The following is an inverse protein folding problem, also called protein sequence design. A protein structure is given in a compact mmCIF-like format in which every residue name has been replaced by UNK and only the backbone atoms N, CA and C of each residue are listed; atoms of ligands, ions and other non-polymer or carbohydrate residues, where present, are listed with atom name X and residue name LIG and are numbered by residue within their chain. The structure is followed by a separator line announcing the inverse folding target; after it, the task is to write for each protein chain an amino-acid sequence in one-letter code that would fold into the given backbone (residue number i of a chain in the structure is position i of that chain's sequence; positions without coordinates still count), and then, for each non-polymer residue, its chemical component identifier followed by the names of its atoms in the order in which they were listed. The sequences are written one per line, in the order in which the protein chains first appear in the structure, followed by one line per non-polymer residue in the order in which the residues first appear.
data_IF_377478922816
#
_entry.id   IF_377478922816
#
_cell.length_a   1.000
_cell.length_b   1.000
_cell.length_c   1.000
_cell.angle_alpha   90.00
_cell.angle_beta   90.00
_cell.angle_gamma   90.00
#
_symmetry.space_group_name_H-M   'P 1'
#
loop_
_entity.id
_entity.type
_entity.pdbx_description
1 polymer ?
#
# COMPACT_ATOMS: atom_id res chain seq x y z
N UNK A 1 -14.25 -15.83 -41.07
CA UNK A 1 -15.24 -13.99 -41.13
C UNK A 1 -16.17 -14.66 -39.68
N UNK A 2 -15.63 -13.73 -38.69
CA UNK A 2 -16.48 -13.14 -37.24
C UNK A 2 -15.49 -12.72 -36.25
N UNK A 3 -14.72 -11.54 -36.42
CA UNK A 3 -14.36 -11.36 -35.15
C UNK A 3 -15.19 -10.76 -34.34
N UNK A 4 -15.39 -11.49 -32.88
CA UNK A 4 -16.17 -11.23 -31.74
C UNK A 4 -14.89 -10.49 -30.89
N UNK A 5 -15.01 -9.39 -30.91
CA UNK A 5 -14.11 -8.13 -29.78
C UNK A 5 -14.76 -8.41 -28.45
N UNK A 6 -14.09 -9.23 -27.93
CA UNK A 6 -14.39 -9.74 -26.64
C UNK A 6 -13.53 -8.33 -26.06
N UNK A 7 -14.78 -7.13 -25.51
CA UNK A 7 -14.36 -6.08 -24.81
C UNK A 7 -14.19 -6.62 -23.37
N UNK A 8 -13.52 -6.09 -22.57
CA UNK A 8 -13.66 -6.23 -21.06
C UNK A 8 -14.72 -6.30 -20.57
N UNK A 9 -15.49 -6.90 -19.64
CA UNK A 9 -16.42 -6.95 -18.83
C UNK A 9 -16.52 -5.33 -18.03
N UNK A 10 -18.03 -4.75 -18.13
CA UNK A 10 -17.47 -3.65 -17.67
C UNK A 10 -17.72 -3.18 -15.89
N UNK A 11 -17.62 -4.55 -15.38
CA UNK A 11 -18.33 -4.30 -13.77
C UNK A 11 -16.76 -3.70 -13.22
N UNK A 12 -15.49 -4.02 -13.57
CA UNK A 12 -14.06 -3.92 -13.01
C UNK A 12 -13.53 -3.16 -13.81
N UNK A 13 -13.89 -2.42 -14.78
CA UNK A 13 -13.26 -1.10 -15.30
C UNK A 13 -14.00 -0.34 -15.22
N UNK A 14 -15.53 -0.19 -15.43
CA UNK A 14 -16.44 1.08 -14.87
C UNK A 14 -16.42 1.52 -13.61
N UNK A 15 -15.42 0.93 -12.33
CA UNK A 15 -15.48 1.48 -11.36
C UNK A 15 -14.29 2.07 -11.29
N UNK A 16 -13.32 2.33 -12.37
CA UNK A 16 -12.28 2.87 -12.46
C UNK A 16 -12.24 3.70 -13.98
N UNK A 17 -13.51 3.82 -14.56
CA UNK A 17 -13.51 4.74 -15.67
C UNK A 17 -14.86 5.05 -16.10
N UNK A 18 -16.22 5.17 -14.94
CA UNK A 18 -17.33 5.70 -15.29
C UNK A 18 -17.13 7.25 -14.96
N UNK A 19 -18.02 7.88 -16.00
CA UNK A 19 -18.13 9.64 -16.34
C UNK A 19 -18.52 10.16 -14.81
N UNK A 20 -18.92 9.40 -14.06
CA UNK A 20 -19.77 9.35 -12.95
C UNK A 20 -18.33 8.52 -11.72
N UNK A 21 -17.33 8.88 -11.79
CA UNK A 21 -16.27 8.17 -11.24
C UNK A 21 -16.07 9.67 -10.09
N UNK A 22 -16.64 9.13 -8.66
CA UNK A 22 -16.24 10.30 -7.59
C UNK A 22 -14.25 10.99 -8.04
N UNK A 23 -14.69 12.61 -7.64
CA UNK A 23 -13.33 12.86 -8.31
C UNK A 23 -12.02 13.22 -6.86
N UNK A 24 -11.79 12.01 -6.96
CA UNK A 24 -9.98 11.20 -6.49
C UNK A 24 -9.78 13.01 -6.20
N UNK A 25 -9.38 12.88 -4.55
CA UNK A 25 -8.51 13.83 -4.45
C UNK A 25 -7.09 14.06 -3.33
N UNK A 26 -5.88 14.02 -3.66
CA UNK A 26 -4.71 13.96 -3.50
C UNK A 26 -4.83 14.20 -1.98
N UNK A 27 -3.97 14.00 -0.75
CA UNK A 27 -3.73 14.29 -0.12
C UNK A 27 -1.95 13.97 0.82
N UNK A 28 -1.68 14.70 1.41
CA UNK A 28 0.09 14.76 1.85
C UNK A 28 -0.29 14.45 3.04
N UNK A 29 0.22 13.66 4.16
CA UNK A 29 0.67 13.65 5.67
C UNK A 29 2.28 13.91 6.04
N UNK A 30 2.54 15.33 5.85
CA UNK A 30 3.66 15.39 6.52
C UNK A 30 4.51 14.80 7.78
N UNK A 31 5.25 14.51 8.18
CA UNK A 31 5.71 14.22 9.55
C UNK A 31 5.75 15.42 10.33
N UNK A 32 5.29 15.25 11.40
CA UNK A 32 6.00 16.66 12.22
C UNK A 32 6.92 16.17 13.41
N UNK A 33 7.35 14.94 13.42
CA UNK A 33 8.28 14.16 14.00
C UNK A 33 8.56 12.67 14.08
N UNK A 34 9.20 11.66 14.60
CA UNK A 34 8.94 10.84 14.30
C UNK A 34 7.73 10.03 14.19
N UNK A 35 7.69 8.84 13.31
CA UNK A 35 6.34 7.76 13.14
C UNK A 35 6.71 6.35 14.26
N UNK A 36 5.84 5.64 14.24
CA UNK A 36 5.87 4.09 14.74
C UNK A 36 5.00 3.69 14.13
N UNK A 37 5.27 2.49 12.85
CA UNK A 37 3.81 1.92 12.74
C UNK A 37 4.19 0.29 13.11
N UNK A 38 3.70 0.23 14.00
CA UNK A 38 3.74 -1.16 14.46
C UNK A 38 3.07 -1.91 13.83
N UNK A 39 3.55 -3.62 13.81
CA UNK A 39 3.23 -4.93 13.22
C UNK A 39 2.15 -5.06 14.51
N UNK A 40 1.30 -6.14 14.08
CA UNK A 40 0.38 -6.84 15.37
C UNK A 40 0.85 -7.61 15.96
N UNK A 41 2.02 -7.57 16.63
CA UNK A 41 2.95 -8.25 17.73
C UNK A 41 2.45 -7.95 18.83
N UNK A 42 1.87 -8.94 20.19
CA UNK A 42 2.12 -7.95 21.20
C UNK A 42 3.08 -7.31 21.49
N UNK A 43 3.41 -6.15 22.20
CA UNK A 43 4.36 -5.38 22.68
C UNK A 43 3.43 -5.25 24.13
N UNK A 44 3.79 -5.54 25.24
CA UNK A 44 3.39 -5.00 26.72
C UNK A 44 5.23 -5.19 27.49
N UNK A 45 5.29 -4.16 27.88
CA UNK A 45 6.44 -3.46 28.53
C UNK A 45 6.35 -4.21 30.08
N UNK A 46 7.31 -5.26 29.44
CA UNK A 46 7.98 -6.30 30.88
C UNK A 46 7.93 -7.43 30.32
N UNK A 47 8.32 -7.89 29.30
CA UNK A 47 8.38 -9.41 28.93
C UNK A 47 9.05 -9.05 27.08
N UNK A 48 8.82 -7.73 26.10
CA UNK A 48 9.60 -7.49 24.59
C UNK A 48 10.84 -6.05 24.97
N UNK A 49 11.92 -6.78 24.65
CA UNK A 49 12.73 -5.60 24.59
C UNK A 49 12.91 -4.70 23.92
N UNK A 50 12.28 -5.07 22.57
CA UNK A 50 12.30 -4.14 21.75
C UNK A 50 11.79 -4.11 20.04
N UNK A 51 10.39 -3.17 20.10
CA UNK A 51 9.84 -2.64 19.04
C UNK A 51 10.29 -2.31 17.82
N UNK A 52 10.11 -2.62 17.01
CA UNK A 52 10.14 -2.25 15.22
C UNK A 52 9.30 -1.45 14.69
N UNK A 53 9.57 -0.36 14.25
CA UNK A 53 8.34 0.10 13.02
C UNK A 53 8.51 -0.57 11.77
N UNK A 54 7.16 -1.22 10.57
CA UNK A 54 7.12 -1.15 9.47
C UNK A 54 7.84 0.35 9.18
N UNK A 55 8.28 -0.24 7.67
CA UNK A 55 8.69 0.53 6.78
C UNK A 55 8.01 1.47 5.96
N UNK A 56 6.58 0.97 6.13
CA UNK A 56 5.10 1.71 5.73
C UNK A 56 3.75 1.84 6.51
N UNK A 57 3.28 2.26 6.57
CA UNK A 57 2.12 2.42 7.34
C UNK A 57 0.86 1.21 6.29
N UNK A 58 0.51 0.29 7.27
CA UNK A 58 -0.88 0.14 6.84
C UNK A 58 -1.96 1.04 5.95
N UNK A 59 -2.45 0.88 5.24
CA UNK A 59 -3.60 1.71 3.99
C UNK A 59 -4.49 1.70 5.09
N UNK A 60 -4.98 0.32 5.98
CA UNK A 60 -6.06 0.72 7.60
C UNK A 60 -5.61 1.66 8.66
N UNK A 61 -4.68 1.74 8.45
CA UNK A 61 -3.40 3.07 10.02
C UNK A 61 -3.88 4.32 9.01
N UNK A 62 -3.83 4.72 8.03
CA UNK A 62 -3.89 5.88 7.23
C UNK A 62 -5.33 6.33 7.37
N UNK A 63 -6.58 5.09 6.63
CA UNK A 63 -7.86 5.31 6.40
C UNK A 63 -8.25 5.43 7.88
N UNK A 64 -7.94 4.48 9.03
CA UNK A 64 -8.68 5.27 10.42
C UNK A 64 -7.96 6.73 11.03
N UNK A 65 -7.28 7.13 10.77
CA UNK A 65 -6.56 8.27 10.97
C UNK A 65 -6.84 9.72 10.26
N UNK A 66 -7.48 9.18 9.58
CA UNK A 66 -8.61 10.36 8.55
C UNK A 66 -9.72 10.52 9.13
N UNK A 67 -10.31 9.17 8.89
CA UNK A 67 -11.71 8.95 9.44
C UNK A 67 -11.85 9.44 10.93
N UNK A 68 -11.00 9.61 11.78
CA UNK A 68 -10.93 10.05 13.11
C UNK A 68 -10.81 11.18 12.67
N UNK A 69 -9.78 12.04 11.98
CA UNK A 69 -9.84 13.14 12.25
C UNK A 69 -10.93 13.68 12.12
N UNK A 70 -11.87 13.62 10.82
CA UNK A 70 -12.72 13.89 10.54
C UNK A 70 -14.40 13.83 11.08
N UNK A 71 -14.35 12.42 11.97
CA UNK A 71 -15.41 12.45 13.02
C UNK A 71 -14.98 13.16 13.91
N UNK A 72 -13.96 13.59 14.32
CA UNK A 72 -13.46 14.56 15.73
C UNK A 72 -14.08 16.00 15.42
N UNK A 73 -13.84 16.43 13.58
CA UNK A 73 -13.53 17.98 13.11
C UNK A 73 -15.38 18.22 13.19
N UNK A 74 -15.98 17.05 13.33
CA UNK A 74 -17.81 16.89 13.05
C UNK A 74 -17.97 16.90 14.47
N UNK A 75 -17.40 17.23 15.55
CA UNK A 75 -17.66 17.17 17.12
C UNK A 75 -17.98 15.14 17.51
N UNK A 76 -17.57 14.30 16.65
CA UNK A 76 -18.04 13.14 16.97
C UNK A 76 -16.90 12.37 17.68
N UNK A 77 -17.20 11.93 19.37
CA UNK A 77 -15.90 11.38 19.59
C UNK A 77 -16.29 10.17 19.08
N UNK A 78 -14.73 9.24 19.13
CA UNK A 78 -14.55 7.72 18.93
C UNK A 78 -15.62 7.17 19.64
N UNK A 79 -15.88 7.13 21.04
CA UNK A 79 -16.90 6.79 22.20
C UNK A 79 -17.89 6.45 21.14
N UNK A 80 -18.44 7.77 20.62
CA UNK A 80 -20.04 8.14 20.08
C UNK A 80 -19.91 7.09 18.72
N UNK A 81 -19.19 7.20 18.38
CA UNK A 81 -19.03 6.26 16.86
C UNK A 81 -19.03 4.85 17.13
N UNK A 82 -18.36 4.37 18.08
CA UNK A 82 -18.19 3.14 18.61
C UNK A 82 -19.55 2.39 19.21
N UNK A 83 -20.30 3.42 19.68
CA UNK A 83 -21.67 2.84 20.19
C UNK A 83 -22.81 3.21 19.14
N UNK A 84 -22.45 3.54 18.32
CA UNK A 84 -23.32 3.87 17.11
C UNK A 84 -24.28 4.78 18.04
N UNK A 85 -23.87 6.08 18.46
CA UNK A 85 -24.66 7.14 18.50
C UNK A 85 -24.48 8.56 17.89
N UNK A 86 -25.08 8.28 16.79
CA UNK A 86 -25.24 9.34 15.84
C UNK A 86 -25.85 10.22 15.66
N UNK A 87 -25.91 11.43 15.63
CA UNK A 87 -27.15 12.16 15.23
C UNK A 87 -27.85 11.59 14.38
N UNK A 88 -29.20 11.43 13.95
CA UNK A 88 -29.87 11.11 12.83
C UNK A 88 -29.40 11.74 11.78
N UNK A 89 -29.46 12.99 11.44
CA UNK A 89 -28.71 13.88 10.45
C UNK A 89 -27.66 13.88 9.79
N UNK A 90 -26.66 13.18 11.09
CA UNK A 90 -25.01 13.71 10.87
C UNK A 90 -24.67 12.98 9.64
N UNK A 91 -24.00 13.71 9.21
CA UNK A 91 -22.63 12.97 7.89
C UNK A 91 -21.83 12.06 8.45
N UNK A 92 -21.90 11.54 9.94
CA UNK A 92 -21.33 10.82 10.62
C UNK A 92 -21.81 9.13 9.62
N UNK A 93 -22.86 9.12 9.20
CA UNK A 93 -23.61 7.78 8.11
C UNK A 93 -22.89 7.72 7.59
N UNK A 94 -21.95 8.80 6.72
CA UNK A 94 -21.69 8.05 5.47
C UNK A 94 -19.85 7.81 5.79
N UNK A 95 -19.58 8.14 7.05
CA UNK A 95 -18.10 7.12 7.63
C UNK A 95 -18.18 5.80 7.69
N UNK A 96 -19.46 5.42 7.41
CA UNK A 96 -19.31 3.98 7.58
C UNK A 96 -19.36 3.67 9.39
N UNK A 97 -19.25 2.36 9.39
CA UNK A 97 -19.59 1.58 10.59
C UNK A 97 -17.75 1.69 11.61
N UNK A 98 -18.06 1.20 12.77
CA UNK A 98 -16.79 1.00 13.69
C UNK A 98 -16.24 -0.74 12.77
N UNK A 99 -14.81 -0.85 12.63
CA UNK A 99 -14.71 -2.11 12.42
C UNK A 99 -13.67 -1.35 10.30
N UNK A 100 -14.23 -2.56 10.03
CA UNK A 100 -13.56 -2.49 8.05
C UNK A 100 -14.72 -1.88 7.31
N UNK A 101 -15.88 -1.19 7.60
CA UNK A 101 -16.91 -0.71 6.90
C UNK A 101 -16.86 0.72 6.96
N UNK A 102 -16.65 0.86 5.50
CA UNK A 102 -15.92 2.28 5.25
C UNK A 102 -17.03 3.14 4.78
N UNK A 103 -17.83 2.86 4.89
CA UNK A 103 -19.38 3.54 4.37
C UNK A 103 -19.09 4.46 2.55
N UNK A 104 -19.06 5.76 2.67
CA UNK A 104 -18.88 6.63 1.29
C UNK A 104 -17.76 6.70 0.89
N UNK A 105 -16.79 6.61 1.73
CA UNK A 105 -15.17 6.94 2.13
C UNK A 105 -14.45 6.06 1.63
N UNK A 106 -13.64 6.68 0.70
CA UNK A 106 -12.45 5.44 0.09
C UNK A 106 -10.92 5.79 -0.19
N UNK A 107 -10.15 5.02 -0.25
CA UNK A 107 -8.81 5.65 -0.06
C UNK A 107 -7.65 4.90 -0.91
N UNK A 108 -7.00 5.74 -1.31
CA UNK A 108 -5.93 4.68 -2.38
C UNK A 108 -4.56 5.02 -1.55
N UNK A 109 -3.54 4.10 -1.63
CA UNK A 109 -2.27 4.17 -0.81
C UNK A 109 -2.48 3.97 0.62
N UNK A 110 -1.55 4.31 1.20
CA UNK A 110 -0.30 5.43 0.92
C UNK A 110 0.54 4.69 0.80
N UNK A 111 1.61 5.70 -0.10
CA UNK A 111 2.91 5.59 -0.80
C UNK A 111 3.79 6.66 -0.45
N UNK A 112 5.10 6.11 -0.55
CA UNK A 112 5.79 7.23 -0.31
C UNK A 112 6.33 8.62 -0.98
N UNK A 113 5.88 10.06 -0.90
CA UNK A 113 6.13 10.93 -1.49
C UNK A 113 7.59 11.60 -1.06
N UNK A 114 8.37 12.16 -2.01
CA UNK A 114 9.67 12.91 -2.09
C UNK A 114 9.96 13.98 -2.91
N UNK A 115 9.66 15.01 -2.79
CA UNK A 115 9.91 16.54 -3.55
C UNK A 115 8.65 15.60 -4.77
N UNK A 116 6.97 15.83 -4.33
CA UNK A 116 6.06 15.58 -5.39
C UNK A 116 6.42 14.27 -5.90
N UNK A 117 7.08 13.73 -5.86
CA UNK A 117 7.78 12.27 -6.76
C UNK A 117 7.29 10.89 -6.02
N UNK A 118 6.16 10.05 -6.59
CA UNK A 118 5.76 9.11 -5.89
C UNK A 118 6.59 7.82 -6.05
N UNK A 119 6.54 7.07 -4.96
CA UNK A 119 7.34 5.81 -4.87
C UNK A 119 6.39 4.65 -4.67
N UNK A 120 6.80 3.75 -5.30
CA UNK A 120 6.16 2.07 -4.91
C UNK A 120 7.15 1.08 -4.77
N UNK A 121 6.77 0.08 -4.14
CA UNK A 121 7.15 -1.53 -3.79
C UNK A 121 7.84 -1.48 -5.24
N UNK A 122 9.13 -2.03 -5.21
CA UNK A 122 9.55 -2.46 -6.40
C UNK A 122 8.66 -4.22 -6.59
N UNK A 123 7.95 -3.96 -7.95
CA UNK A 123 7.26 -5.60 -7.91
C UNK A 123 8.20 -6.90 -7.98
N UNK A 124 7.51 -7.75 -7.22
CA UNK A 124 8.22 -8.86 -6.77
C UNK A 124 8.64 -9.71 -8.23
N UNK A 125 8.11 -9.46 -9.42
CA UNK A 125 8.85 -9.92 -10.57
C UNK A 125 9.70 -9.42 -10.96
N UNK A 126 9.96 -8.05 -10.31
CA UNK A 126 11.62 -7.07 -10.65
C UNK A 126 12.53 -7.89 -10.19
N UNK A 127 13.61 -8.38 -10.42
CA UNK A 127 14.31 -8.73 -9.88
C UNK A 127 15.94 -8.48 -10.50
N UNK A 128 17.26 -8.05 -9.24
CA UNK A 128 18.60 -7.86 -9.77
C UNK A 128 19.75 -9.45 -9.80
N UNK A 129 19.99 -8.89 -10.74
CA UNK A 129 21.69 -10.37 -11.19
C UNK A 129 22.72 -9.70 -10.53
N UNK A 130 23.65 -10.50 -10.46
CA UNK A 130 25.09 -10.34 -9.35
C UNK A 130 25.60 -9.26 -9.87
N UNK A 131 25.16 -8.88 -11.51
CA UNK A 131 25.84 -7.67 -11.59
C UNK A 131 25.52 -6.19 -11.63
N UNK A 132 23.91 -5.93 -10.98
CA UNK A 132 23.35 -5.15 -10.50
C UNK A 132 22.38 -4.99 -12.06
N UNK A 133 22.15 -5.66 -12.93
CA UNK A 133 20.88 -5.64 -13.45
C UNK A 133 19.85 -6.02 -13.19
N UNK A 134 18.61 -5.22 -13.75
CA UNK A 134 17.42 -5.46 -13.18
C UNK A 134 16.61 -6.99 -14.53
N UNK A 135 16.08 -7.60 -13.97
CA UNK A 135 15.32 -9.00 -15.05
C UNK A 135 13.96 -9.07 -14.32
N UNK A 136 12.89 -8.92 -15.30
CA UNK A 136 11.51 -9.64 -15.41
C UNK A 136 11.60 -11.21 -15.08
N UNK A 137 11.15 -11.29 -13.81
CA UNK A 137 10.27 -12.89 -13.91
C UNK A 137 9.48 -13.00 -14.71
N UNK A 138 9.31 -13.65 -16.24
CA UNK A 138 8.48 -14.21 -16.98
C UNK A 138 7.88 -15.93 -16.60
N UNK A 139 6.81 -16.12 -17.06
CA UNK A 139 5.96 -17.23 -17.10
C UNK A 139 6.52 -18.23 -18.40
N UNK A 140 7.10 -19.18 -17.15
CA UNK A 140 7.67 -20.50 -18.13
C UNK A 140 6.69 -20.99 -18.72
N UNK A 141 6.37 -21.95 -19.94
CA UNK A 141 5.85 -22.10 -20.69
C UNK A 141 5.94 -23.56 -20.16
N UNK A 142 5.12 -24.44 -19.30
CA UNK A 142 5.20 -25.87 -18.52
C UNK A 142 5.66 -27.13 -19.86
N UNK A 143 5.95 -26.95 -20.75
CA UNK A 143 6.78 -27.40 -21.78
C UNK A 143 7.55 -27.60 -21.90
N UNK A 144 8.60 -26.73 -21.16
CA UNK A 144 9.81 -26.43 -21.51
C UNK A 144 10.31 -26.51 -19.87
N UNK A 145 9.86 -27.37 -19.04
CA UNK A 145 10.28 -27.40 -17.95
C UNK A 145 11.22 -28.99 -17.78
N UNK A 146 12.37 -28.83 -17.66
CA UNK A 146 13.28 -30.12 -18.02
C UNK A 146 13.11 -30.96 -16.35
N UNK A 147 12.23 -30.45 -15.20
CA UNK A 147 12.25 -30.62 -14.13
C UNK A 147 10.93 -30.62 -13.55
N UNK A 148 10.31 -31.69 -12.52
CA UNK A 148 9.15 -31.55 -12.42
C UNK A 148 8.67 -30.54 -10.92
N UNK A 149 7.42 -29.61 -11.01
CA UNK A 149 6.89 -29.38 -10.02
C UNK A 149 5.95 -29.44 -9.40
N UNK A 150 5.75 -29.49 -8.37
CA UNK A 150 4.39 -29.69 -7.60
C UNK A 150 3.19 -28.43 -7.74
N UNK A 151 3.93 -27.54 -8.27
CA UNK A 151 2.55 -26.44 -8.56
C UNK A 151 1.30 -27.17 -9.03
N UNK A 152 0.25 -27.42 -9.01
CA UNK A 152 -1.09 -27.69 -9.65
C UNK A 152 -1.46 -26.87 -11.10
N UNK A 153 -1.95 -28.03 -11.92
CA UNK A 153 -2.51 -27.26 -13.68
C UNK A 153 -3.47 -25.70 -12.41
N UNK A 154 -3.79 -24.77 -13.07
CA UNK A 154 -2.87 -24.72 -14.98
C UNK A 154 -1.61 -23.38 -13.93
N UNK A 155 -0.67 -23.66 -12.88
CA UNK A 155 0.39 -22.70 -12.49
C UNK A 155 1.09 -22.83 -13.49
N UNK A 156 2.02 -21.69 -13.76
CA UNK A 156 3.46 -21.54 -14.25
C UNK A 156 4.37 -20.81 -13.15
N UNK A 157 5.35 -21.31 -13.08
CA UNK A 157 7.07 -21.26 -12.77
C UNK A 157 7.04 -19.92 -12.87
N UNK A 158 7.48 -19.05 -12.30
CA UNK A 158 7.69 -17.11 -12.64
C UNK A 158 9.78 -17.99 -12.91
N UNK A 159 10.43 -17.33 -13.68
CA UNK A 159 11.94 -17.61 -14.67
C UNK A 159 11.84 -16.17 -14.67
N UNK A 160 13.51 -15.65 -14.65
CA UNK A 160 14.44 -14.91 -15.54
C UNK A 160 15.67 -15.84 -16.71
N UNK A 161 15.50 -15.28 -17.62
CA UNK A 161 16.42 -15.60 -18.75
C UNK A 161 17.60 -15.31 -18.63
N UNK A 162 18.61 -15.76 -17.66
CA UNK A 162 19.72 -14.67 -17.02
C UNK A 162 20.80 -16.02 -16.66
N UNK A 163 22.12 -16.20 -17.64
CA UNK A 163 23.12 -16.84 -16.99
C UNK A 163 23.34 -17.09 -15.41
N UNK A 164 22.99 -15.76 -14.57
CA UNK A 164 23.77 -15.47 -13.27
C UNK A 164 22.47 -15.28 -11.85
N UNK A 165 23.04 -15.45 -11.25
CA UNK A 165 21.94 -15.46 -9.91
C UNK A 165 21.00 -14.48 -9.40
N UNK A 166 19.92 -14.75 -9.39
CA UNK A 166 18.74 -13.22 -9.36
C UNK A 166 18.72 -13.14 -7.63
N UNK A 167 18.25 -11.92 -7.17
CA UNK A 167 17.63 -11.87 -6.18
C UNK A 167 16.83 -11.10 -5.48
N UNK A 168 15.68 -11.19 -5.15
CA UNK A 168 14.57 -10.54 -4.92
C UNK A 168 15.04 -8.80 -4.23
N UNK A 169 13.76 -8.06 -5.03
CA UNK A 169 13.97 -6.36 -4.51
C UNK A 169 13.13 -6.24 -3.26
N UNK A 170 12.59 -7.08 -2.28
CA UNK A 170 12.05 -6.79 -1.30
C UNK A 170 12.51 -6.07 -0.55
N UNK A 171 11.93 -4.98 0.43
CA UNK A 171 11.98 -3.69 1.05
C UNK A 171 12.75 -2.40 -0.03
N UNK A 172 12.75 -2.78 -1.52
CA UNK A 172 13.22 -1.94 -2.31
C UNK A 172 12.30 -0.78 -2.88
N UNK A 173 12.21 0.62 -3.46
CA UNK A 173 11.36 1.02 -4.23
C UNK A 173 11.51 1.94 -5.45
N UNK A 174 10.86 1.58 -6.30
CA UNK A 174 11.02 2.93 -7.51
C UNK A 174 10.00 3.69 -7.72
N UNK A 175 10.49 4.58 -8.34
CA UNK A 175 9.36 6.32 -8.62
C UNK A 175 8.37 5.50 -10.13
N UNK A 176 7.59 6.68 -9.56
CA UNK A 176 6.35 6.34 -10.67
C UNK A 176 6.55 6.06 -12.14
N UNK A 177 7.98 6.58 -12.31
CA UNK A 177 8.24 7.02 -13.61
C UNK A 177 9.35 5.44 -14.05
N UNK A 178 9.92 5.19 -13.29
CA UNK A 178 10.55 3.59 -13.26
C UNK A 178 9.43 2.78 -13.25
N UNK A 179 8.21 2.71 -12.43
CA UNK A 179 6.87 1.94 -12.53
C UNK A 179 6.37 2.00 -13.57
N UNK A 180 6.30 3.40 -14.43
CA UNK A 180 5.40 3.41 -16.10
C UNK A 180 6.27 2.32 -17.04
N UNK A 181 7.78 2.73 -16.88
CA UNK A 181 8.75 2.08 -17.57
C UNK A 181 8.75 0.50 -17.12
N UNK A 182 8.55 0.00 -16.30
CA UNK A 182 8.13 -1.86 -15.64
C UNK A 182 6.94 -2.07 -16.42
N UNK A 183 6.04 -1.21 -16.22
CA UNK A 183 4.68 -1.68 -17.15
C UNK A 183 5.04 -2.19 -18.52
N UNK A 184 5.75 -0.88 -19.24
CA UNK A 184 5.98 -0.92 -20.42
C UNK A 184 7.04 -2.10 -21.01
N UNK A 185 7.13 -3.09 -19.91
CA UNK A 185 8.69 -3.98 -19.69
C UNK A 185 10.32 -3.42 -20.38
N UNK A 186 9.92 -1.95 -20.58
CA UNK A 186 11.55 -1.25 -21.00
C UNK A 186 12.13 -1.05 -19.60
N UNK A 187 11.92 -1.38 -18.71
CA UNK A 187 13.30 -1.72 -16.90
C UNK A 187 13.71 -2.56 -17.03
N UNK A 188 13.78 -3.70 -18.14
CA UNK A 188 14.96 -4.97 -18.18
C UNK A 188 15.79 -4.40 -18.76
N UNK A 189 17.13 -4.76 -18.20
CA UNK A 189 18.55 -4.50 -18.23
C UNK A 189 19.24 -3.20 -17.61
N UNK A 190 18.40 -2.31 -17.01
CA UNK A 190 18.69 -1.13 -16.44
C UNK A 190 19.56 -1.74 -15.10
N UNK A 191 20.43 -0.34 -14.92
CA UNK A 191 21.13 -0.66 -14.00
C UNK A 191 20.83 -0.06 -12.30
N UNK A 192 20.63 -0.97 -11.57
CA UNK A 192 19.80 -0.89 -10.45
C UNK A 192 20.13 0.55 -9.42
N UNK A 193 21.45 1.07 -9.60
CA UNK A 193 21.55 2.02 -8.44
C UNK A 193 20.96 3.38 -9.19
N UNK A 194 20.26 3.41 -10.45
CA UNK A 194 19.69 4.50 -10.80
C UNK A 194 18.33 4.02 -10.39
N UNK A 195 17.63 2.99 -10.80
CA UNK A 195 16.29 2.77 -10.29
C UNK A 195 15.85 3.19 -9.29
N UNK A 196 16.59 1.60 -8.28
CA UNK A 196 16.26 1.58 -6.76
C UNK A 196 16.62 2.49 -5.85
N UNK A 197 15.11 2.47 -4.87
CA UNK A 197 15.55 3.42 -3.39
C UNK A 197 15.49 2.90 -2.71
N UNK A 198 15.77 2.90 -1.84
CA UNK A 198 16.15 1.91 -0.31
C UNK A 198 15.08 2.86 0.87
N UNK A 199 15.31 2.20 2.06
CA UNK A 199 14.42 3.02 3.26
C UNK A 199 15.56 3.69 3.44
N UNK A 200 16.78 3.96 3.13
CA UNK A 200 17.49 5.46 3.69
C UNK A 200 17.30 6.80 2.91
N UNK A 201 16.26 6.33 1.49
CA UNK A 201 16.34 7.68 1.13
C UNK A 201 15.07 8.19 1.29
N UNK A 202 14.09 7.77 2.27
CA UNK A 202 12.99 7.98 2.71
C UNK A 202 13.15 8.53 4.12
N UNK A 203 13.47 7.93 5.18
CA UNK A 203 13.85 7.54 6.36
C UNK A 203 14.75 7.45 6.72
N UNK A 204 15.40 8.10 7.89
CA UNK A 204 16.43 7.52 9.27
C UNK A 204 15.59 6.70 10.61
N UNK A 205 16.61 5.10 10.30
CA UNK A 205 16.18 5.01 11.90
C UNK A 205 16.19 5.27 13.33
N UNK A 206 15.54 5.93 14.15
CA UNK A 206 15.62 6.48 15.42
C UNK A 206 15.64 6.04 16.38
N UNK A 207 16.49 5.46 17.38
CA UNK A 207 16.16 4.50 18.49
C UNK A 207 15.76 5.09 19.90
N UNK A 208 14.77 5.16 20.40
CA UNK A 208 14.25 6.08 21.68
C UNK A 208 14.37 4.33 22.83
N UNK A 209 14.77 4.22 24.06
CA UNK A 209 15.16 3.76 25.38
C UNK A 209 13.95 4.59 26.31
N UNK A 210 12.73 3.39 26.20
CA UNK A 210 11.83 4.03 27.61
C UNK A 210 12.44 3.50 28.95
N UNK A 211 11.60 4.04 30.14
CA UNK A 211 11.62 3.39 31.11
C UNK A 211 10.61 3.40 31.78
N UNK A 212 9.93 2.34 32.66
CA UNK A 212 9.29 2.98 33.28
C UNK A 212 9.29 3.06 35.00
N UNK A 213 9.05 4.18 35.20
CA UNK A 213 8.96 4.75 36.72
C UNK A 213 8.17 4.06 38.12
N UNK A 214 8.66 4.07 39.10
CA UNK A 214 7.66 3.80 40.36
C UNK A 214 6.82 5.10 40.63
N UNK A 215 6.31 4.88 41.94
CA UNK A 215 5.67 5.96 42.83
C UNK A 215 6.34 6.73 43.38
N UNK A 216 7.99 5.63 43.51
CA UNK A 216 8.81 6.67 44.31
C UNK A 216 9.84 6.82 43.54
N UNK A 217 9.82 7.35 41.98
CA UNK A 217 10.56 7.93 40.97
C UNK A 217 11.95 6.84 40.81
N UNK A 218 12.34 5.76 41.18
CA UNK A 218 12.50 5.14 40.75
C UNK A 218 12.66 3.83 38.98
N UNK A 219 13.34 3.64 38.96
CA UNK A 219 13.09 2.52 37.93
C UNK A 219 12.55 0.97 38.13
N UNK A 220 11.55 1.01 37.56
CA UNK A 220 10.68 -0.49 37.75
C UNK A 220 11.16 -0.71 37.16
N UNK A 221 12.23 -2.45 37.65
CA UNK A 221 12.48 -3.64 37.14
C UNK A 221 11.67 -4.22 36.19
N UNK A 222 12.54 -4.53 35.10
CA UNK A 222 11.93 -4.98 33.86
C UNK A 222 10.85 -4.43 32.86
N UNK A 223 10.83 -2.93 33.11
CA UNK A 223 10.50 -2.17 32.07
C UNK A 223 11.34 -1.67 30.63
N UNK A 224 12.44 -1.38 31.24
CA UNK A 224 12.97 -1.11 30.43
C UNK A 224 13.10 -1.60 28.68
N UNK A 225 12.69 -0.73 27.77
CA UNK A 225 12.32 -1.16 26.20
C UNK A 225 13.20 0.07 25.43
N UNK A 226 13.04 -0.63 24.20
CA UNK A 226 13.56 0.34 23.01
C UNK A 226 12.51 0.50 21.92
N UNK A 227 12.12 1.22 21.28
CA UNK A 227 11.76 1.71 20.26
C UNK A 227 12.17 1.68 18.95
N UNK A 228 12.29 1.27 17.83
CA UNK A 228 12.75 1.94 16.19
C UNK A 228 11.84 2.62 15.90
N UNK A 229 11.57 4.07 16.04
CA UNK A 229 10.77 4.76 15.27
C UNK A 229 11.37 5.33 13.55
N UNK A 230 10.66 5.66 13.07
CA UNK A 230 10.84 6.48 11.29
C UNK A 230 11.37 7.41 11.17
N UNK A 231 12.12 8.10 11.21
CA UNK A 231 12.24 9.54 11.36
C UNK A 231 12.60 10.44 9.54
N UNK A 232 11.42 10.32 9.10
CA UNK A 232 11.67 11.01 7.63
C UNK A 232 12.22 11.98 7.49
N UNK A 233 13.06 11.93 6.27
CA UNK A 233 13.87 12.98 5.84
C UNK A 233 12.84 14.43 5.14
N UNK A 234 13.80 15.44 5.20
CA UNK A 234 13.27 16.93 4.51
C UNK A 234 12.78 16.54 3.08
N UNK A 235 11.45 16.68 2.88
CA UNK A 235 10.90 16.60 1.82
C UNK A 235 9.85 15.33 1.74
N UNK A 236 10.17 14.60 2.64
CA UNK A 236 9.51 12.84 2.64
C UNK A 236 8.07 13.42 2.93
N UNK A 237 7.22 12.75 2.67
CA UNK A 237 5.60 12.48 3.30
C UNK A 237 4.73 11.18 2.90
N UNK A 238 3.85 11.03 3.67
CA UNK A 238 3.07 9.89 3.09
C UNK A 238 1.92 10.38 2.06
N UNK A 239 1.83 10.42 1.08
CA UNK A 239 0.73 10.42 0.02
C UNK A 239 -0.04 9.46 -0.34
N UNK A 240 -1.63 10.08 -0.65
CA UNK A 240 -2.43 8.92 -0.71
C UNK A 240 -3.62 10.00 -1.32
N UNK A 241 -4.78 9.13 -2.07
CA UNK A 241 -6.01 9.72 -2.56
C UNK A 241 -7.07 9.19 -1.69
N UNK A 242 -8.28 10.33 -1.99
CA UNK A 242 -9.33 9.35 -1.27
C UNK A 242 -10.65 10.38 -1.75
N UNK A 243 -11.83 9.19 -2.00
CA UNK A 243 -12.97 10.00 -1.93
C UNK A 243 -13.42 9.84 -0.80
N UNK A 244 -14.14 11.72 -0.53
CA UNK A 244 -14.48 11.79 0.45
C UNK A 244 -16.24 11.79 0.13
N UNK A 245 -16.92 11.52 1.26
CA UNK A 245 -18.68 11.43 1.46
C UNK A 245 -18.63 12.66 0.92
N UNK A 246 -20.21 12.49 0.16
CA UNK A 246 -20.81 13.17 -0.45
C UNK A 246 -20.82 14.58 1.21
N UNK A 247 -21.12 16.05 0.89
CA UNK A 247 -21.09 16.96 1.90
C UNK A 247 -19.74 17.33 2.41
N UNK A 248 -18.86 16.33 2.79
CA UNK A 248 -17.88 16.50 3.22
C UNK A 248 -16.67 17.13 2.47
N UNK A 249 -16.25 18.52 3.13
CA UNK A 249 -15.31 19.03 2.15
C UNK A 249 -13.80 18.37 2.72
N UNK A 250 -12.64 18.50 2.05
CA UNK A 250 -11.63 18.54 2.31
C UNK A 250 -10.81 19.87 3.40
N UNK A 251 -10.25 19.02 4.46
CA UNK A 251 -9.62 20.07 5.70
C UNK A 251 -8.12 19.43 5.75
N UNK A 252 -7.59 20.66 5.86
CA UNK A 252 -6.07 20.35 6.68
C UNK A 252 -6.35 20.14 8.24
N UNK A 253 -5.02 19.93 8.81
CA UNK A 253 -4.46 20.15 10.29
C UNK A 253 -4.07 19.01 10.63
N UNK A 254 -4.19 18.89 12.03
CA UNK A 254 -3.07 17.82 12.49
C UNK A 254 -3.77 16.15 12.78
N UNK A 255 -2.84 15.28 12.14
CA UNK A 255 -3.76 14.06 12.08
C UNK A 255 -3.00 13.26 13.31
N UNK A 256 -3.10 12.04 13.83
CA UNK A 256 -2.51 11.10 14.82
C UNK A 256 -2.20 10.03 13.68
N UNK A 257 -0.90 9.69 13.59
CA UNK A 257 -0.28 8.56 12.56
C UNK A 257 -0.03 7.51 13.57
N UNK A 258 -0.08 6.42 13.53
CA UNK A 258 0.54 5.18 14.17
C UNK A 258 0.12 5.17 15.56
N UNK A 259 1.40 4.25 16.25
CA UNK A 259 1.51 4.09 17.28
C UNK A 259 1.53 5.06 18.07
N UNK A 260 2.04 5.42 19.83
CA UNK A 260 2.69 6.50 20.79
C UNK A 260 1.42 7.90 20.34
N UNK A 261 0.31 8.21 19.39
CA UNK A 261 -0.03 9.18 19.14
C UNK A 261 1.25 10.16 18.43
N UNK A 262 2.06 9.53 17.62
CA UNK A 262 2.95 10.34 16.80
C UNK A 262 1.82 11.10 15.83
N UNK A 263 1.97 12.28 15.61
CA UNK A 263 1.10 13.18 14.66
C UNK A 263 1.88 13.32 13.24
N UNK A 264 1.37 13.99 12.21
CA UNK A 264 1.82 14.41 10.86
C UNK A 264 0.70 15.62 10.59
N UNK A 265 1.20 16.66 9.67
CA UNK A 265 0.02 17.61 9.33
C UNK A 265 -0.62 17.26 7.68
N UNK A 266 -1.75 16.78 8.36
CA UNK A 266 -2.52 16.57 6.44
C UNK A 266 -2.35 17.69 5.44
N UNK A 267 -1.92 17.90 4.68
CA UNK A 267 -2.97 18.70 3.36
C UNK A 267 -3.43 18.16 2.27
N UNK A 268 -4.46 18.65 1.33
CA UNK A 268 -4.99 18.33 0.47
C UNK A 268 -4.51 19.19 -0.55
N UNK A 269 -3.71 18.32 -2.01
CA UNK A 269 -3.13 18.81 -2.96
C UNK A 269 -4.40 19.04 -4.58
N UNK A 270 -3.98 20.67 -5.00
CA UNK A 270 -4.26 20.54 -5.77
C UNK A 270 -4.66 19.95 -7.39
N UNK A 271 -4.07 19.08 -7.22
CA UNK A 271 -4.29 17.68 -8.15
C UNK A 271 -3.49 16.12 -7.61
N UNK A 272 -3.99 15.50 -8.16
CA UNK A 272 -3.45 13.82 -8.07
C UNK A 272 -2.02 13.71 -8.21
N UNK A 273 -1.18 13.26 -7.60
CA UNK A 273 0.22 12.98 -7.91
C UNK A 273 0.19 11.45 -9.05
N UNK A 274 -0.97 10.67 -8.37
CA UNK A 274 -1.10 9.09 -9.13
C UNK A 274 -1.03 8.93 -10.11
N UNK A 275 -0.42 8.99 -11.28
CA UNK A 275 -1.11 9.13 -12.42
C UNK A 275 -1.68 7.86 -13.21
N UNK A 276 -3.01 7.72 -12.94
CA UNK A 276 -3.87 6.76 -13.26
C UNK A 276 -4.00 6.62 -14.95
N UNK A 277 -3.88 7.70 -15.30
CA UNK A 277 -4.29 7.38 -16.91
C UNK A 277 -2.68 6.92 -17.87
N UNK A 278 -1.58 7.39 -17.29
CA UNK A 278 -0.50 6.90 -17.59
C UNK A 278 0.24 5.89 -17.22
N UNK A 279 -0.66 5.74 -16.46
CA UNK A 279 -0.09 3.77 -15.93
C UNK A 279 -1.08 2.86 -16.05
N UNK A 280 -2.30 2.84 -16.46
CA UNK A 280 -3.52 2.48 -16.93
C UNK A 280 -3.12 1.73 -18.04
N UNK A 281 -3.12 0.65 -18.57
CA UNK A 281 -3.15 0.28 -19.83
C UNK A 281 -4.62 -0.57 -20.77
N UNK A 282 -4.97 0.17 -21.67
CA UNK A 282 -6.16 -0.70 -21.95
C UNK A 282 -6.23 -1.58 -23.16
N UNK A 283 -7.18 -2.85 -23.38
CA UNK A 283 -7.38 -3.21 -24.63
C UNK A 283 -6.34 -4.57 -25.08
N UNK A 284 -5.59 -4.96 -23.42
CA UNK A 284 -4.77 -5.99 -23.68
C UNK A 284 -5.57 -7.44 -23.84
N UNK A 285 -4.82 -8.03 -25.28
CA UNK A 285 -4.93 -9.21 -25.77
C UNK A 285 -4.04 -10.19 -25.34
N UNK A 286 -4.51 -10.90 -24.71
CA UNK A 286 -3.52 -12.63 -23.97
C UNK A 286 -3.57 -12.41 -22.45
N UNK A 287 -2.20 -12.52 -22.53
CA UNK A 287 -2.24 -11.97 -20.78
C UNK A 287 -2.12 -10.62 -20.45
N UNK A 288 -2.73 -10.57 -18.94
CA UNK A 288 -2.42 -9.38 -17.92
C UNK A 288 -1.35 -9.53 -17.04
N UNK A 289 -1.20 -8.69 -16.19
CA UNK A 289 0.00 -8.62 -14.95
C UNK A 289 -0.84 -7.47 -13.71
N UNK A 290 -1.78 -8.61 -12.93
CA UNK A 290 -2.33 -7.43 -12.19
C UNK A 290 -1.23 -7.55 -10.83
N UNK A 291 -0.84 -6.11 -10.61
CA UNK A 291 0.32 -5.89 -9.36
C UNK A 291 -0.43 -5.17 -8.15
N UNK A 292 -0.54 -5.51 -7.16
CA UNK A 292 -0.78 -5.03 -5.68
C UNK A 292 -0.34 -4.01 -5.25
N UNK A 293 -0.46 -2.99 -5.40
CA UNK A 293 0.42 -1.49 -5.13
C UNK A 293 -0.19 -1.14 -3.38
N UNK A 294 -0.81 -1.79 -2.93
CA UNK A 294 -0.85 -2.05 -1.41
C UNK A 294 -1.44 -3.54 -0.90
N UNK A 295 -1.37 -3.96 0.32
CA UNK A 295 -1.51 -5.34 0.71
C UNK A 295 -3.18 -5.53 0.50
N UNK A 296 -3.34 -6.87 -0.15
CA UNK A 296 -4.92 -7.32 -0.65
C UNK A 296 -4.90 -8.35 -0.32
N UNK A 297 -6.30 -8.26 0.84
CA UNK A 297 -6.92 -9.07 1.45
C UNK A 297 -7.92 -10.25 0.75
N UNK A 298 -8.10 -10.72 0.69
CA UNK A 298 -9.15 -11.82 -0.23
C UNK A 298 -9.63 -12.81 0.74
N UNK A 299 -11.18 -12.93 1.22
CA UNK A 299 -11.79 -14.03 1.85
C UNK A 299 -11.65 -15.65 1.68
N UNK A 300 -11.02 -15.88 0.32
CA UNK A 300 -10.52 -17.24 -0.40
C UNK A 300 -9.38 -17.56 0.00
N UNK A 301 -8.36 -16.44 0.35
CA UNK A 301 -6.60 -16.70 0.92
C UNK A 301 -5.70 -16.11 -0.67
N UNK A 302 -5.98 -16.60 -1.50
CA UNK A 302 -5.10 -16.57 -2.49
C UNK A 302 -5.82 -16.09 -3.82
N UNK A 303 -6.95 -15.83 -3.69
CA UNK A 303 -7.88 -15.53 -4.45
C UNK A 303 -9.39 -14.76 -3.95
N UNK A 304 -9.79 -13.79 -4.58
CA UNK A 304 -10.94 -12.86 -3.91
C UNK A 304 -12.18 -14.05 -4.25
N UNK A 305 -13.31 -13.88 -3.85
CA UNK A 305 -14.72 -14.04 -3.39
C UNK A 305 -15.34 -14.81 -5.17
N UNK A 306 -15.45 -15.80 -5.14
CA UNK A 306 -15.91 -16.21 -6.87
C UNK A 306 -14.69 -16.41 -7.30
N UNK A 307 -13.34 -16.22 -7.41
CA UNK A 307 -12.47 -16.64 -8.05
C UNK A 307 -11.70 -15.54 -9.04
N UNK A 308 -10.79 -15.58 -9.32
CA UNK A 308 -10.16 -14.52 -10.46
C UNK A 308 -11.01 -14.30 -11.54
N UNK A 309 -11.48 -15.24 -12.21
CA UNK A 309 -12.46 -15.33 -13.35
C UNK A 309 -13.94 -14.24 -12.84
N UNK A 310 -14.35 -14.90 -11.79
CA UNK A 310 -15.46 -13.68 -11.37
C UNK A 310 -14.81 -12.30 -11.40
N UNK A 311 -13.78 -12.06 -10.89
CA UNK A 311 -13.17 -10.87 -10.83
C UNK A 311 -12.80 -9.90 -11.52
N UNK A 312 -12.08 -10.62 -12.60
CA UNK A 312 -11.73 -10.11 -13.79
C UNK A 312 -12.69 -10.35 -14.88
N UNK A 313 -13.79 -11.05 -15.19
CA UNK A 313 -14.95 -11.46 -16.08
C UNK A 313 -14.48 -12.29 -16.46
N UNK A 314 -15.70 -13.05 -17.51
CA UNK A 314 -15.32 -14.49 -17.92
C UNK A 314 -14.38 -14.12 -18.97
N UNK A 315 -13.62 -15.67 -19.19
CA UNK A 315 -12.74 -16.39 -19.77
C UNK A 315 -11.11 -15.75 -19.54
N UNK A 316 -10.70 -15.00 -18.23
CA UNK A 316 -9.57 -15.07 -17.38
C UNK A 316 -9.73 -15.87 -16.32
N UNK A 317 -8.15 -16.57 -15.85
CA UNK A 317 -7.64 -17.64 -15.40
C UNK A 317 -6.33 -16.88 -15.16
N UNK A 318 -6.12 -17.40 -13.72
CA UNK A 318 -4.51 -16.83 -13.08
C UNK A 318 -3.58 -18.56 -13.48
N UNK A 319 -2.63 -17.73 -14.01
CA UNK A 319 -1.31 -18.49 -14.77
C UNK A 319 -0.02 -18.47 -13.65
N UNK A 320 -0.40 -17.17 -12.49
CA UNK A 320 1.04 -17.26 -11.79
C UNK A 320 0.72 -16.38 -10.80
N UNK A 321 1.34 -16.56 -9.44
CA UNK A 321 1.64 -14.86 -8.95
C UNK A 321 2.89 -14.82 -8.06
N UNK A 322 3.46 -14.09 -7.86
CA UNK A 322 4.66 -13.92 -7.25
C UNK A 322 4.39 -13.49 -6.06
N UNK A 323 4.85 -13.73 -5.02
CA UNK A 323 4.82 -13.06 -3.37
C UNK A 323 6.09 -12.73 -3.40
N UNK A 324 6.11 -11.38 -2.24
CA UNK A 324 7.57 -11.04 -1.88
C UNK A 324 8.37 -11.63 -0.46
#
# INVERSE_FOLDING_TARGET
MSQSELTLGPKAIESLSSPSSPAWRGFSIEPLDVWLFRDGRPFDAGSDVQARSLRMPSPFAVFGALRTFFLLRSGISPKDFHERRLPPESQAQRWGEPGPFPGDFQMRGPFWCKEGMLYFPAPADLVEDSEGKLHLLTLLPTQRLLAHTNLPSPYHLPWAKTPEPIKSLSGRYISQAAFKRYLEGTLAGAPTKEVLRTDHDFFDTEVRTGIKLSDSRTAKEGFFYQVEYLRPKAGVSLYGEAHLPEGISPAEGMVFLGGERRMGYLRWEEGNLFDEKGLLRSGAKGCIKLILLSPAWFSRGTQPEGGWEAFMGAGWKLHGAIIP
#
